data_IF_303886065025
#
_entry.id   IF_303886065025
#
_cell.length_a   1.000
_cell.length_b   1.000
_cell.length_c   1.000
_cell.angle_alpha   90.00
_cell.angle_beta   90.00
_cell.angle_gamma   90.00
#
_symmetry.space_group_name_H-M   'P 1'
#
loop_
_entity.id
_entity.type
_entity.pdbx_description
1 polymer ?
#
# COMPACT_ATOMS: atom_id res chain seq x y z
N UNK A 1 4.80 -14.70 25.49
CA UNK A 1 3.94 -14.15 26.25
C UNK A 1 3.41 -12.85 25.36
N UNK A 2 1.41 -13.31 24.79
CA UNK A 2 1.01 -12.50 23.61
C UNK A 2 0.83 -11.07 24.53
N UNK A 3 1.35 -10.00 24.05
CA UNK A 3 0.99 -8.54 24.67
C UNK A 3 0.00 -8.05 24.29
N UNK A 4 -1.32 -9.27 24.74
CA UNK A 4 -2.93 -8.73 24.74
C UNK A 4 -3.06 -6.91 25.21
N UNK A 5 -2.37 -5.73 25.06
CA UNK A 5 -2.51 -4.44 25.48
C UNK A 5 -4.80 -4.67 25.60
N UNK A 6 -4.98 -5.04 26.57
CA UNK A 6 -6.86 -5.16 27.51
C UNK A 6 -7.21 -3.50 26.26
N UNK A 7 -8.47 -3.66 25.93
CA UNK A 7 -9.06 -2.36 25.46
C UNK A 7 -8.78 -1.23 26.16
N UNK A 8 -8.81 -1.42 27.45
CA UNK A 8 -9.20 -0.48 28.65
C UNK A 8 -8.06 0.07 29.18
N UNK A 9 -6.62 -0.19 28.18
CA UNK A 9 -5.10 -0.03 28.21
C UNK A 9 -4.68 0.73 27.41
N UNK A 10 -5.90 0.87 26.30
CA UNK A 10 -4.89 1.21 24.96
C UNK A 10 -5.32 2.71 25.09
N UNK A 11 -6.04 3.52 25.07
CA UNK A 11 -6.14 4.91 25.08
C UNK A 11 -5.03 5.19 26.12
N UNK A 12 -5.20 4.84 27.10
CA UNK A 12 -4.12 5.34 28.51
C UNK A 12 -2.66 5.43 27.54
N UNK A 13 -2.56 4.09 27.36
CA UNK A 13 -0.65 4.42 26.42
C UNK A 13 -0.48 5.12 25.12
N UNK A 14 -1.71 4.93 24.29
CA UNK A 14 -1.84 6.03 23.31
C UNK A 14 -1.98 7.61 23.49
N UNK A 15 -2.25 7.89 25.04
CA UNK A 15 -2.22 9.06 25.76
C UNK A 15 -0.45 9.42 26.13
N UNK A 16 0.05 8.27 27.05
CA UNK A 16 1.49 8.61 27.29
C UNK A 16 2.38 8.61 26.19
N UNK A 17 2.26 8.16 25.19
CA UNK A 17 2.38 8.58 23.91
C UNK A 17 2.47 9.34 23.18
N UNK A 18 1.62 10.59 24.18
CA UNK A 18 1.57 12.08 23.63
C UNK A 18 0.39 12.46 22.36
N UNK A 19 -0.56 11.10 22.11
CA UNK A 19 -1.64 11.22 20.85
C UNK A 19 -3.01 11.82 22.20
N UNK A 20 -3.30 12.83 22.17
CA UNK A 20 -4.75 13.33 22.36
C UNK A 20 -5.75 12.26 21.55
N UNK A 21 -6.65 11.71 22.26
CA UNK A 21 -7.58 10.91 21.06
C UNK A 21 -8.76 11.84 21.09
N UNK A 22 -9.28 12.70 21.88
CA UNK A 22 -10.57 13.82 21.69
C UNK A 22 -9.99 14.99 20.50
N UNK A 23 -9.12 15.07 20.17
CA UNK A 23 -8.07 16.67 19.17
C UNK A 23 -8.43 15.23 17.97
N UNK A 24 -8.56 14.13 17.67
CA UNK A 24 -8.82 13.75 16.86
C UNK A 24 -9.72 14.29 15.56
N UNK A 25 -9.58 14.78 14.56
CA UNK A 25 -10.72 15.64 13.25
C UNK A 25 -11.31 14.53 12.69
N UNK A 26 -10.33 13.56 11.85
CA UNK A 26 -10.32 13.11 10.82
C UNK A 26 -11.12 11.59 10.84
N UNK A 27 -10.61 11.04 12.14
CA UNK A 27 -10.50 10.03 12.49
C UNK A 27 -11.02 9.05 13.56
N UNK A 28 -11.86 8.24 13.48
CA UNK A 28 -12.74 7.17 14.36
C UNK A 28 -11.86 6.05 15.17
N UNK A 29 -11.80 6.16 16.53
CA UNK A 29 -10.85 4.88 16.69
C UNK A 29 -11.84 4.00 17.26
N UNK A 30 -11.66 2.45 16.57
CA UNK A 30 -12.74 1.48 16.75
C UNK A 30 -11.58 0.43 17.11
N UNK A 31 -11.38 0.22 18.96
CA UNK A 31 -11.04 -1.51 19.29
C UNK A 31 -11.43 -2.50 18.95
N UNK A 32 -10.91 -3.13 18.60
CA UNK A 32 -10.65 -5.01 18.74
C UNK A 32 -9.63 -5.59 19.22
N UNK A 33 -10.18 -6.65 19.92
CA UNK A 33 -9.66 -7.64 20.85
C UNK A 33 -9.70 -8.66 20.22
N UNK A 34 -8.70 -9.59 19.80
CA UNK A 34 -7.74 -10.87 19.20
C UNK A 34 -6.63 -11.13 19.07
N UNK A 35 -6.18 -12.35 18.58
CA UNK A 35 -5.07 -12.86 18.06
C UNK A 35 -5.26 -12.59 16.57
N UNK A 36 -4.46 -12.04 15.28
CA UNK A 36 -4.26 -11.72 14.58
C UNK A 36 -3.34 -13.48 13.25
N UNK A 37 -3.26 -14.03 14.19
CA UNK A 37 -3.04 -15.59 13.48
C UNK A 37 -4.04 -16.85 13.60
N UNK A 38 -5.27 -16.52 14.58
CA UNK A 38 -6.32 -16.90 14.63
C UNK A 38 -7.44 -16.68 13.64
N UNK A 39 -7.63 -17.39 12.80
CA UNK A 39 -8.98 -17.52 11.97
C UNK A 39 -10.12 -16.88 12.68
N UNK A 40 -10.25 -17.62 13.73
CA UNK A 40 -12.10 -17.04 14.35
C UNK A 40 -12.15 -15.36 14.60
N UNK A 41 -11.09 -15.08 15.38
CA UNK A 41 -11.13 -13.68 15.48
C UNK A 41 -10.68 -12.99 14.31
N UNK A 42 -10.36 -12.79 13.11
CA UNK A 42 -9.85 -12.42 12.04
C UNK A 42 -11.47 -11.94 11.32
N UNK A 43 -12.28 -13.53 11.20
CA UNK A 43 -13.59 -13.76 10.59
C UNK A 43 -14.67 -12.77 11.82
N UNK A 44 -14.65 -12.50 12.25
CA UNK A 44 -15.56 -11.69 13.46
C UNK A 44 -15.32 -10.12 12.78
N UNK A 45 -14.27 -9.89 12.03
CA UNK A 45 -13.92 -8.39 11.68
C UNK A 45 -14.81 -8.13 10.54
N UNK A 46 -14.94 -6.87 9.97
CA UNK A 46 -15.32 -6.73 8.58
C UNK A 46 -14.43 -6.69 7.56
N UNK A 47 -13.59 -7.58 7.31
CA UNK A 47 -12.65 -7.53 6.32
C UNK A 47 -12.75 -6.93 4.43
N UNK A 48 -14.09 -6.65 4.33
CA UNK A 48 -14.40 -6.56 3.10
C UNK A 48 -15.44 -5.03 2.89
N UNK A 49 -14.90 -4.11 3.62
CA UNK A 49 -15.17 -2.94 3.80
C UNK A 49 -13.92 -2.11 4.27
N UNK A 50 -13.05 -2.59 4.62
CA UNK A 50 -11.83 -1.32 4.50
C UNK A 50 -10.83 -1.38 3.31
N UNK A 51 -10.68 -0.18 2.89
CA UNK A 51 -10.10 0.11 1.70
C UNK A 51 -8.36 -0.31 1.39
N UNK A 52 -8.17 -0.32 3.03
CA UNK A 52 -6.51 -1.01 3.43
C UNK A 52 -6.49 -1.52 4.89
N UNK A 53 -5.71 -2.47 4.78
CA UNK A 53 -5.09 -3.49 6.10
C UNK A 53 -3.79 -3.56 5.90
N UNK A 54 -3.22 -2.73 7.06
CA UNK A 54 -1.64 -2.53 7.79
C UNK A 54 -1.47 -3.92 8.60
N UNK A 55 -0.90 -4.47 8.63
CA UNK A 55 -0.28 -5.57 9.34
C UNK A 55 1.26 -5.20 9.70
N UNK A 56 0.82 -4.56 10.62
CA UNK A 56 2.31 -4.64 11.90
C UNK A 56 3.06 -5.56 12.42
N UNK A 57 4.39 -5.18 12.60
CA UNK A 57 5.45 -6.18 13.19
C UNK A 57 4.35 -6.18 14.92
N UNK A 58 4.60 -7.01 15.54
CA UNK A 58 3.86 -7.09 16.55
C UNK A 58 5.33 -6.77 17.62
N UNK A 59 5.21 -5.79 18.66
CA UNK A 59 6.35 -5.11 19.51
C UNK A 59 6.75 -5.77 20.39
N UNK A 60 5.79 -7.42 20.36
CA UNK A 60 6.39 -8.64 21.55
C UNK A 60 7.24 -9.73 21.01
N UNK A 61 7.57 -9.71 20.06
CA UNK A 61 8.22 -10.29 19.07
C UNK A 61 9.23 -9.73 17.95
N UNK A 62 9.11 -8.12 18.19
CA UNK A 62 10.30 -7.62 17.58
C UNK A 62 11.46 -8.20 17.97
N UNK A 63 12.15 -8.94 18.87
CA UNK A 63 13.24 -8.89 19.45
C UNK A 63 13.52 -10.39 18.53
N UNK A 64 12.67 -11.21 17.67
CA UNK A 64 12.80 -11.56 16.75
C UNK A 64 12.41 -11.70 15.25
N UNK A 65 12.89 -11.27 14.46
CA UNK A 65 12.55 -10.41 13.11
C UNK A 65 11.39 -11.73 12.31
N UNK A 66 12.40 -12.99 12.66
CA UNK A 66 12.04 -14.09 11.58
C UNK A 66 10.43 -14.61 11.88
N UNK A 67 10.19 -14.45 13.10
CA UNK A 67 8.75 -14.55 14.26
C UNK A 67 8.03 -13.77 14.32
N UNK A 68 8.21 -12.19 13.90
CA UNK A 68 7.41 -11.23 13.92
C UNK A 68 7.10 -11.23 12.35
N UNK A 69 8.22 -11.64 11.04
CA UNK A 69 7.53 -12.05 9.38
C UNK A 69 6.44 -13.22 9.35
N UNK A 70 6.91 -14.05 10.19
CA UNK A 70 6.25 -15.08 10.44
C UNK A 70 4.91 -14.98 10.86
N UNK A 71 4.09 -14.17 11.55
CA UNK A 71 2.87 -13.83 12.26
C UNK A 71 2.48 -12.67 11.11
N UNK A 72 2.72 -11.94 10.96
CA UNK A 72 2.62 -10.99 9.56
C UNK A 72 2.23 -11.66 8.38
N UNK A 73 2.82 -12.65 8.08
CA UNK A 73 2.80 -12.99 6.94
C UNK A 73 1.69 -14.48 6.60
N UNK A 74 1.29 -14.90 7.96
CA UNK A 74 0.25 -15.86 8.39
C UNK A 74 -1.02 -15.08 8.78
N UNK A 75 -0.96 -14.18 9.30
CA UNK A 75 -2.23 -13.30 9.33
C UNK A 75 -2.56 -12.56 7.56
N UNK A 76 -1.27 -12.02 6.86
CA UNK A 76 -1.74 -11.98 5.69
C UNK A 76 -2.52 -13.02 4.75
N UNK A 77 -1.74 -14.48 5.02
CA UNK A 77 -2.89 -15.50 4.37
C UNK A 77 -4.25 -15.61 4.59
N UNK A 78 -4.49 -15.83 5.99
CA UNK A 78 -5.69 -15.78 6.86
C UNK A 78 -6.99 -14.98 6.43
N UNK A 79 -5.89 -13.40 5.78
CA UNK A 79 -7.18 -12.58 5.59
C UNK A 79 -7.50 -12.69 4.09
N UNK A 80 -6.83 -13.10 3.25
CA UNK A 80 -7.07 -13.08 2.11
C UNK A 80 -7.83 -14.53 1.69
N UNK A 81 -7.57 -15.44 2.54
CA UNK A 81 -8.06 -16.57 2.49
C UNK A 81 -9.59 -16.50 2.71
N UNK A 82 -9.99 -15.98 3.88
CA UNK A 82 -10.98 -15.24 4.71
C UNK A 82 -11.80 -14.32 3.53
N UNK A 83 -11.41 -13.84 2.80
CA UNK A 83 -11.81 -12.56 2.28
C UNK A 83 -12.45 -13.67 0.69
N UNK A 84 -11.88 -14.44 0.20
CA UNK A 84 -11.77 -15.09 -0.78
C UNK A 84 -13.00 -16.08 -0.22
N UNK A 85 -13.16 -16.53 0.51
CA UNK A 85 -14.09 -17.58 1.00
C UNK A 85 -15.51 -16.72 1.56
N UNK A 86 -15.47 -15.42 1.15
CA UNK A 86 -16.54 -14.67 1.59
C UNK A 86 -17.08 -14.18 0.29
N UNK A 87 -16.08 -14.48 -0.87
CA UNK A 87 -16.47 -14.05 -2.22
C UNK A 87 -18.18 -14.67 -2.34
N UNK A 88 -19.32 -14.48 -3.04
CA UNK A 88 -19.98 -15.02 -3.61
C UNK A 88 -19.81 -15.90 -5.17
N UNK A 89 -20.10 -17.15 -4.34
CA UNK A 89 -19.73 -17.83 -5.70
C UNK A 89 -19.89 -17.95 -7.09
N UNK A 90 -19.47 -17.12 -7.74
CA UNK A 90 -20.42 -17.03 -9.47
C UNK A 90 -20.33 -18.50 -9.89
N UNK A 91 -21.47 -18.89 -10.05
CA UNK A 91 -21.56 -19.98 -10.82
C UNK A 91 -20.96 -20.13 -12.58
N UNK A 92 -19.69 -20.00 -12.57
CA UNK A 92 -19.36 -20.07 -13.70
C UNK A 92 -19.59 -21.54 -14.05
N UNK A 93 -20.63 -21.88 -15.03
CA UNK A 93 -21.11 -23.59 -15.50
C UNK A 93 -19.79 -23.96 -16.03
N UNK A 94 -18.84 -24.68 -15.60
CA UNK A 94 -17.70 -25.67 -15.91
C UNK A 94 -18.21 -26.66 -14.96
N UNK A 95 -18.82 -28.06 -15.72
CA UNK A 95 -18.61 -29.20 -15.77
C UNK A 95 -18.09 -30.00 -14.36
N UNK A 96 -18.93 -30.74 -13.66
CA UNK A 96 -17.74 -31.62 -12.59
C UNK A 96 -16.90 -32.35 -12.94
N UNK A 97 -15.56 -32.69 -12.34
CA UNK A 97 -14.70 -33.58 -12.90
C UNK A 97 -13.43 -32.64 -12.74
N UNK A 98 -12.68 -31.89 -11.70
CA UNK A 98 -11.08 -31.95 -11.18
C UNK A 98 -10.79 -30.95 -10.71
N UNK A 99 -9.95 -31.48 -9.20
CA UNK A 99 -9.74 -30.00 -8.73
C UNK A 99 -8.74 -29.93 -9.01
N UNK A 100 -8.74 -28.75 -9.78
CA UNK A 100 -7.54 -27.94 -10.49
C UNK A 100 -6.72 -26.76 -9.38
N UNK A 101 -5.68 -26.97 -9.08
CA UNK A 101 -5.20 -26.81 -7.63
C UNK A 101 -4.51 -24.90 -8.40
N UNK A 102 -5.38 -24.43 -9.91
CA UNK A 102 -5.20 -23.23 -9.83
C UNK A 102 -6.09 -22.20 -9.87
N UNK A 103 -7.46 -22.64 -9.19
CA UNK A 103 -8.36 -21.71 -8.78
C UNK A 103 -8.12 -21.09 -7.66
N UNK A 104 -6.63 -21.51 -6.94
CA UNK A 104 -7.41 -20.69 -5.94
C UNK A 104 -6.34 -19.50 -5.88
N UNK A 105 -5.46 -19.19 -6.54
CA UNK A 105 -4.26 -18.27 -6.85
C UNK A 105 -5.32 -16.85 -7.56
N UNK A 106 -6.84 -17.15 -8.36
CA UNK A 106 -7.48 -16.51 -8.77
C UNK A 106 -8.30 -16.00 -7.42
N UNK A 107 -8.58 -16.42 -6.86
CA UNK A 107 -9.62 -16.22 -5.96
C UNK A 107 -9.07 -15.21 -5.32
N UNK A 108 -7.89 -15.20 -4.86
CA UNK A 108 -7.25 -14.28 -4.04
C UNK A 108 -6.52 -13.24 -4.93
N UNK A 109 -6.68 -13.60 -6.25
CA UNK A 109 -6.06 -11.95 -6.98
C UNK A 109 -7.19 -11.25 -6.86
N UNK A 110 -9.06 -11.87 -6.99
CA UNK A 110 -10.14 -10.87 -7.29
C UNK A 110 -10.30 -10.39 -5.66
N UNK A 111 -10.02 -11.28 -4.43
CA UNK A 111 -10.09 -10.57 -3.61
C UNK A 111 -8.89 -9.27 -3.18
N UNK A 112 -7.80 -9.09 -3.94
CA UNK A 112 -6.91 -8.76 -3.76
C UNK A 112 -7.18 -7.29 -4.46
N UNK A 113 -8.04 -7.06 -5.41
CA UNK A 113 -8.87 -5.59 -5.99
C UNK A 113 -9.26 -5.12 -5.35
N UNK A 114 -9.73 -5.41 -3.96
CA UNK A 114 -10.92 -4.97 -3.65
C UNK A 114 -10.06 -4.24 -2.57
N UNK A 115 -9.04 -4.60 -1.72
CA UNK A 115 -8.44 -4.13 -0.56
C UNK A 115 -6.97 -4.07 -0.53
N UNK A 116 -5.73 -3.05 -0.53
CA UNK A 116 -5.44 -2.99 -0.17
C UNK A 116 -4.53 -3.35 1.15
N UNK A 117 -3.65 -4.48 0.97
CA UNK A 117 -2.88 -5.27 2.06
C UNK A 117 -1.61 -4.88 2.10
N UNK A 118 -0.98 -4.68 3.16
CA UNK A 118 0.77 -3.88 3.56
C UNK A 118 1.06 -5.17 5.10
N UNK A 119 2.05 -5.39 4.67
CA UNK A 119 2.43 -6.51 5.34
C UNK A 119 3.69 -5.71 5.95
N UNK A 120 4.12 -5.52 7.31
CA UNK A 120 5.27 -5.09 7.26
C UNK A 120 6.29 -6.52 7.02
N UNK A 121 7.43 -6.42 7.04
CA UNK A 121 8.56 -7.82 6.73
C UNK A 121 10.22 -7.20 7.54
N UNK A 122 10.45 -7.54 8.57
CA UNK A 122 11.64 -7.22 9.61
C UNK A 122 12.72 -7.56 8.61
N UNK A 123 12.81 -8.80 7.84
CA UNK A 123 13.98 -9.66 7.16
C UNK A 123 14.03 -9.27 5.74
N UNK A 124 14.84 -8.83 5.00
CA UNK A 124 14.71 -9.00 3.73
C UNK A 124 14.72 -9.90 2.94
N UNK A 125 15.24 -11.01 3.47
CA UNK A 125 15.33 -12.52 2.91
C UNK A 125 13.87 -13.07 2.78
N UNK A 126 12.86 -12.43 3.98
CA UNK A 126 11.51 -13.18 3.98
C UNK A 126 11.13 -12.31 2.84
N UNK A 127 11.34 -10.60 2.70
CA UNK A 127 10.45 -10.37 1.30
C UNK A 127 11.01 -11.19 0.05
N UNK A 128 11.92 -11.44 -0.08
CA UNK A 128 12.22 -12.09 -1.66
C UNK A 128 12.18 -13.58 -1.87
N UNK A 129 11.76 -13.91 -0.71
CA UNK A 129 11.01 -15.51 -1.20
C UNK A 129 9.29 -15.25 -1.48
N UNK A 130 8.81 -13.90 -0.78
CA UNK A 130 7.33 -13.48 -1.08
C UNK A 130 7.14 -12.99 -2.60
N UNK A 131 8.16 -12.21 -2.82
CA UNK A 131 8.28 -11.67 -4.35
C UNK A 131 8.19 -12.46 -5.20
N UNK A 132 8.07 -13.81 -5.46
CA UNK A 132 7.78 -14.77 -5.89
C UNK A 132 6.10 -15.51 -6.52
N UNK A 133 5.91 -15.40 -4.92
CA UNK A 133 4.62 -15.30 -5.25
C UNK A 133 3.56 -14.36 -4.84
N UNK A 134 2.52 -14.21 -5.63
CA UNK A 134 1.12 -13.04 -5.80
C UNK A 134 0.66 -12.67 -4.59
N UNK A 135 1.09 -13.42 -3.71
CA UNK A 135 0.23 -13.66 -2.65
C UNK A 135 0.09 -12.40 -1.42
N UNK A 136 0.90 -11.27 -2.17
CA UNK A 136 0.90 -9.85 -1.04
C UNK A 136 1.00 -8.73 -2.24
N UNK A 137 -0.07 -8.07 -2.15
CA UNK A 137 0.24 -6.38 -2.99
C UNK A 137 1.39 -6.00 -2.65
N UNK A 138 1.62 -5.74 -1.29
CA UNK A 138 2.46 -4.70 -1.08
C UNK A 138 3.52 -5.19 0.26
N UNK A 139 4.60 -5.70 0.69
CA UNK A 139 5.64 -5.78 1.68
C UNK A 139 6.49 -4.87 1.81
N UNK A 140 6.62 -3.87 3.31
CA UNK A 140 7.10 -3.24 2.96
C UNK A 140 8.10 -3.62 4.68
N UNK A 141 9.91 -3.33 3.81
CA UNK A 141 10.67 -3.83 4.51
C UNK A 141 11.81 -3.16 4.65
N UNK A 142 12.44 -3.35 6.08
CA UNK A 142 13.62 -2.40 6.58
C UNK A 142 14.63 -2.08 5.44
N UNK A 143 14.67 -2.77 4.09
CA UNK A 143 15.14 -2.39 2.93
C UNK A 143 15.62 -0.78 2.66
N UNK A 144 14.19 -0.30 2.87
CA UNK A 144 13.39 0.99 2.53
C UNK A 144 14.45 2.02 3.66
N UNK A 145 14.33 1.40 4.62
CA UNK A 145 15.33 2.15 5.78
C UNK A 145 16.95 2.44 5.16
N UNK A 146 17.26 1.16 5.21
CA UNK A 146 18.38 1.20 3.97
C UNK A 146 18.98 2.23 2.67
N UNK A 147 18.23 2.03 2.11
CA UNK A 147 18.13 2.92 1.03
C UNK A 147 18.09 4.78 1.53
N UNK A 148 17.21 4.77 2.23
CA UNK A 148 17.12 6.01 2.64
C UNK A 148 18.52 6.74 3.85
N UNK A 149 19.25 5.48 4.10
CA UNK A 149 20.14 5.91 5.07
C UNK A 149 21.63 6.04 4.30
N UNK A 150 20.75 5.04 2.96
CA UNK A 150 22.18 5.58 1.91
C UNK A 150 22.22 6.34 1.30
N UNK A 151 21.68 7.04 0.59
CA UNK A 151 20.88 8.45 0.14
C UNK A 151 21.56 9.55 0.78
N UNK A 152 20.89 9.44 1.82
CA UNK A 152 21.32 10.67 2.78
C UNK A 152 23.09 10.61 3.08
N UNK A 153 23.44 9.21 3.31
CA UNK A 153 25.04 9.18 3.25
C UNK A 153 25.92 9.61 2.21
N UNK A 154 25.78 9.53 1.19
CA UNK A 154 26.18 9.62 -0.67
C UNK A 154 25.68 11.64 -0.23
N UNK A 155 24.36 11.75 0.59
CA UNK A 155 24.04 13.39 0.30
C UNK A 155 23.26 13.71 1.37
N UNK A 156 24.37 15.03 2.20
CA UNK A 156 23.08 14.92 3.39
C UNK A 156 22.25 15.71 3.13
N UNK A 157 21.94 16.51 1.87
CA UNK A 157 21.31 17.34 1.61
C UNK A 157 19.48 17.10 1.15
N UNK A 158 20.00 15.41 1.02
CA UNK A 158 18.82 14.46 0.56
C UNK A 158 17.71 14.30 1.89
N UNK A 159 18.80 14.45 3.51
CA UNK A 159 17.63 14.28 4.11
C UNK A 159 16.60 15.01 4.03
N UNK A 160 16.95 16.36 3.77
CA UNK A 160 15.80 17.70 4.03
C UNK A 160 14.67 17.74 3.22
N UNK A 161 15.14 16.97 1.72
CA UNK A 161 14.05 16.67 0.65
C UNK A 161 13.04 15.13 1.27
N UNK A 162 13.50 13.89 1.87
CA UNK A 162 12.90 13.06 2.70
C UNK A 162 12.32 13.18 3.63
N UNK A 163 12.32 14.01 4.39
CA UNK A 163 11.71 14.45 5.44
C UNK A 163 10.37 15.50 4.95
N UNK A 164 10.27 16.52 4.34
CA UNK A 164 9.33 16.50 3.60
C UNK A 164 8.11 15.72 2.56
N UNK A 165 8.77 14.73 2.09
CA UNK A 165 8.58 14.07 1.34
C UNK A 165 7.09 13.27 2.03
N UNK A 166 7.98 13.22 3.48
CA UNK A 166 6.96 12.17 4.68
C UNK A 166 6.64 12.88 5.65
N UNK A 167 6.53 14.18 5.52
CA UNK A 167 6.11 15.34 6.65
C UNK A 167 4.44 14.94 6.18
N UNK A 168 3.62 15.35 6.97
CA UNK A 168 2.20 15.81 6.89
C UNK A 168 1.79 16.85 6.49
N UNK A 169 2.95 18.06 6.28
CA UNK A 169 2.58 19.26 5.83
C UNK A 169 3.97 19.26 4.50
N UNK A 170 3.06 20.40 3.83
CA UNK A 170 4.08 20.47 2.41
C UNK A 170 3.93 19.48 1.07
N UNK A 171 5.09 19.24 0.70
CA UNK A 171 4.86 18.31 -0.61
C UNK A 171 5.22 17.05 -0.12
N UNK A 172 4.41 16.07 -1.03
CA UNK A 172 4.11 15.19 -0.64
C UNK A 172 3.59 14.10 -2.50
N UNK A 173 4.14 12.81 -2.76
CA UNK A 173 3.35 12.50 -3.76
C UNK A 173 2.43 12.00 -3.91
N UNK A 174 1.53 12.21 -5.01
CA UNK A 174 0.57 12.04 -5.54
C UNK A 174 0.35 11.22 -7.02
N UNK A 175 -0.44 10.17 -7.00
CA UNK A 175 -1.10 9.44 -8.46
C UNK A 175 -2.16 10.33 -8.88
N UNK A 176 -2.17 10.90 -10.03
CA UNK A 176 -2.83 12.06 -10.49
C UNK A 176 -4.02 11.35 -11.71
N UNK A 177 -5.27 11.61 -11.84
CA UNK A 177 -5.90 11.10 -13.33
C UNK A 177 -5.35 11.67 -14.20
N UNK A 178 -5.81 11.23 -15.48
CA UNK A 178 -4.95 11.98 -16.38
C UNK A 178 -6.04 13.11 -17.04
N UNK A 179 -7.14 13.37 -16.91
CA UNK A 179 -7.83 14.07 -17.17
C UNK A 179 -7.78 15.48 -16.55
N UNK A 180 -7.24 15.66 -15.51
CA UNK A 180 -6.62 16.97 -14.53
C UNK A 180 -5.74 17.52 -16.47
N UNK A 181 -5.18 17.02 -16.75
CA UNK A 181 -4.09 17.60 -17.88
C UNK A 181 -4.12 17.55 -19.39
N UNK A 182 -5.19 16.53 -19.88
CA UNK A 182 -5.11 15.81 -20.95
C UNK A 182 -6.33 15.75 -21.51
N UNK A 183 -7.17 15.20 -22.79
CA UNK A 183 -8.46 15.01 -23.38
C UNK A 183 -8.27 14.11 -23.84
N UNK A 184 -9.18 12.46 -23.64
CA UNK A 184 -9.17 11.25 -24.28
C UNK A 184 -8.23 11.49 -25.70
N UNK A 185 -7.04 11.03 -25.89
CA UNK A 185 -6.19 10.46 -27.40
C UNK A 185 -5.28 11.75 -28.04
N UNK A 186 -6.03 12.60 -26.87
CA UNK A 186 -4.84 14.02 -26.89
C UNK A 186 -3.17 13.64 -26.85
N UNK A 187 -2.58 14.23 -28.19
CA UNK A 187 -1.21 13.84 -28.53
C UNK A 187 -0.27 14.86 -28.05
N UNK A 188 0.68 14.76 -26.91
CA UNK A 188 1.58 15.64 -26.22
C UNK A 188 2.53 14.51 -25.73
N UNK A 189 3.38 15.77 -25.69
CA UNK A 189 4.96 15.77 -25.12
C UNK A 189 4.78 15.01 -23.56
N UNK A 190 5.92 14.72 -22.95
CA UNK A 190 6.28 14.88 -21.40
C UNK A 190 6.37 16.26 -20.98
N UNK A 191 6.92 16.95 -21.65
CA UNK A 191 7.03 18.40 -21.23
C UNK A 191 6.30 19.10 -21.35
N UNK A 192 5.24 18.77 -22.25
CA UNK A 192 4.10 19.55 -22.45
C UNK A 192 2.78 19.33 -21.30
N UNK A 193 2.67 18.14 -20.94
CA UNK A 193 2.18 17.82 -19.58
C UNK A 193 2.81 18.27 -18.24
N UNK A 194 4.01 18.42 -18.03
CA UNK A 194 4.77 19.27 -16.91
C UNK A 194 4.31 20.36 -17.06
N UNK A 195 4.15 21.10 -18.24
CA UNK A 195 3.81 22.80 -18.15
C UNK A 195 2.45 22.88 -17.76
N UNK A 196 1.44 22.05 -18.18
CA UNK A 196 0.17 22.04 -17.58
C UNK A 196 -0.15 21.85 -16.13
N UNK A 197 1.12 20.87 -15.79
CA UNK A 197 0.81 20.37 -14.16
C UNK A 197 1.40 22.24 -13.47
N UNK A 198 2.36 22.32 -14.12
CA UNK A 198 2.86 24.01 -13.13
C UNK A 198 1.84 24.64 -13.05
N UNK A 199 0.60 25.10 -14.14
CA UNK A 199 -0.50 25.63 -14.10
C UNK A 199 -1.14 25.39 -12.65
N UNK A 200 -1.18 23.86 -12.24
CA UNK A 200 -2.25 23.42 -10.92
C UNK A 200 -0.67 23.49 -9.88
N UNK A 201 0.54 24.04 -9.87
CA UNK A 201 1.36 24.11 -9.13
C UNK A 201 2.42 22.68 -8.50
N UNK A 202 1.77 21.71 -9.34
CA UNK A 202 2.45 20.10 -9.34
C UNK A 202 3.44 20.56 -9.98
N UNK A 203 4.48 19.00 -9.68
CA UNK A 203 5.81 18.57 -10.44
C UNK A 203 5.16 17.44 -10.93
N UNK A 204 4.91 17.02 -12.10
CA UNK A 204 5.19 15.65 -12.67
C UNK A 204 6.61 14.92 -13.04
N UNK A 205 6.85 14.05 -12.02
CA UNK A 205 7.79 13.03 -12.00
C UNK A 205 7.99 12.00 -12.84
N UNK A 206 6.71 11.75 -13.52
CA UNK A 206 6.42 10.18 -14.12
C UNK A 206 5.37 9.96 -14.42
N UNK A 207 5.22 8.66 -15.29
CA UNK A 207 3.39 8.27 -15.44
C UNK A 207 3.23 6.57 -15.64
N UNK A 208 2.09 6.31 -15.84
CA UNK A 208 2.07 4.93 -15.82
C UNK A 208 0.37 4.47 -17.11
N UNK A 209 1.19 4.57 -17.68
CA UNK A 209 0.32 3.62 -18.50
C UNK A 209 -1.42 2.74 -18.26
N UNK A 210 -2.33 2.86 -18.10
CA UNK A 210 -3.52 1.80 -18.20
C UNK A 210 -2.93 0.64 -18.11
N UNK A 211 -2.58 0.10 -18.92
CA UNK A 211 -2.23 -1.48 -18.99
C UNK A 211 -1.02 -1.86 -18.69
N UNK A 212 0.14 -0.86 -17.67
CA UNK A 212 1.14 -1.04 -17.78
C UNK A 212 1.68 -1.53 -15.91
N UNK A 213 1.98 -2.71 -15.66
CA UNK A 213 2.34 -2.93 -14.05
C UNK A 213 3.03 -2.10 -13.48
N UNK A 214 3.67 -1.22 -14.22
CA UNK A 214 5.06 -0.30 -13.24
C UNK A 214 4.65 1.15 -14.35
N UNK A 215 5.01 2.27 -13.01
CA UNK A 215 5.32 3.60 -13.07
C UNK A 215 6.88 3.86 -13.89
N UNK A 216 6.60 4.65 -15.09
CA UNK A 216 7.99 4.97 -15.52
C UNK A 216 8.30 6.57 -14.62
N UNK A 217 9.38 6.79 -13.78
CA UNK A 217 9.84 8.01 -13.20
C UNK A 217 10.76 8.60 -14.41
N UNK A 218 11.00 9.77 -14.12
CA UNK A 218 12.09 10.28 -15.23
C UNK A 218 12.10 9.69 -16.71
N UNK A 219 11.04 9.41 -17.43
CA UNK A 219 11.16 9.38 -18.51
C UNK A 219 12.19 9.45 -19.79
N UNK A 220 12.98 9.04 -20.13
CA UNK A 220 13.91 9.48 -21.05
C UNK A 220 13.69 10.33 -22.40
N UNK A 221 12.17 10.16 -22.94
CA UNK A 221 12.00 10.79 -24.35
C UNK A 221 11.18 11.66 -24.30
N UNK A 222 11.39 13.05 -23.14
CA UNK A 222 10.03 13.60 -22.90
C UNK A 222 9.77 14.51 -24.00
N UNK A 223 10.49 14.76 -25.05
CA UNK A 223 9.80 15.70 -26.16
C UNK A 223 9.07 14.96 -27.10
N UNK A 224 9.16 13.58 -27.18
CA UNK A 224 8.12 12.90 -28.01
C UNK A 224 7.00 12.77 -27.76
N UNK A 225 6.16 13.28 -28.51
CA UNK A 225 4.87 13.41 -27.99
C UNK A 225 3.92 11.83 -28.64
N UNK A 226 3.20 11.82 -27.61
CA UNK A 226 3.01 10.10 -27.76
C UNK A 226 0.87 10.65 -27.67
N UNK A 227 0.25 9.06 -27.73
CA UNK A 227 -1.28 9.51 -27.91
C UNK A 227 -1.45 9.00 -26.00
N UNK A 228 -2.23 9.82 -25.50
CA UNK A 228 -2.71 9.58 -24.18
C UNK A 228 -4.07 9.15 -24.24
N UNK A 229 -4.47 8.45 -22.94
CA UNK A 229 -5.67 8.10 -22.44
C UNK A 229 -5.91 8.83 -21.08
N UNK A 230 -7.36 8.43 -21.14
CA UNK A 230 -7.80 9.01 -19.49
C UNK A 230 -7.70 8.20 -18.46
N UNK A 231 -7.11 7.02 -18.90
CA UNK A 231 -7.17 5.68 -18.18
C UNK A 231 -5.62 5.62 -17.68
N UNK A 232 -4.71 6.53 -17.96
CA UNK A 232 -3.20 6.98 -17.90
C UNK A 232 -3.35 7.33 -16.62
N UNK A 233 -2.31 7.28 -15.75
CA UNK A 233 -1.70 8.08 -14.28
C UNK A 233 -0.42 8.88 -14.73
N UNK A 234 -0.62 10.01 -14.03
CA UNK A 234 0.80 10.79 -13.32
C UNK A 234 0.96 11.01 -12.19
N UNK A 235 2.36 10.77 -11.87
CA UNK A 235 3.16 10.49 -10.80
C UNK A 235 3.66 12.20 -10.54
N UNK A 236 3.20 12.68 -9.36
CA UNK A 236 3.78 14.02 -9.35
C UNK A 236 3.70 14.39 -7.76
N UNK A 237 4.75 15.44 -7.53
CA UNK A 237 4.86 15.83 -6.42
C UNK A 237 4.10 17.24 -6.44
N UNK A 238 3.19 17.38 -5.13
CA UNK A 238 2.26 18.69 -4.95
C UNK A 238 2.05 18.50 -3.55
N UNK A 239 1.72 19.54 -2.91
CA UNK A 239 1.20 20.12 -1.64
C UNK A 239 -0.02 19.54 -1.88
N UNK A 240 -0.81 19.49 -0.90
CA UNK A 240 -2.14 18.66 -0.45
C UNK A 240 -3.63 19.75 -0.62
N UNK A 241 -4.26 19.51 -1.36
CA UNK A 241 -5.68 20.00 -2.01
C UNK A 241 -5.84 20.54 -0.56
N UNK A 242 -6.18 21.52 -0.30
CA UNK A 242 -7.13 22.75 0.90
C UNK A 242 -8.65 22.13 0.37
#
# INVERSE_FOLDING_TARGET
>A
MFNDVLEKEREKKLTDGGLDINRLVNISLVHREGNAVIRRHLESLPLQSFDSILILADESVEDSAIQADFRSLATLLLIRDIQAKRLPFRDTQVHRGSFSQGSWIGDMQQASDKSVIISEILDPRTKNLLSMSKISDYVLSNELVSMALAMVAEDRQINDVLEELFAEEGNEMHIRHADLYLREGEELSFYEILLRARQRREIVIGYRFANAERAVINPPAKSERRRWSLKDVFVVIAEKDE
#
